data_IF_899972796116
#
_entry.id   IF_899972796116
#
_cell.length_a   1.000
_cell.length_b   1.000
_cell.length_c   1.000
_cell.angle_alpha   90.00
_cell.angle_beta   90.00
_cell.angle_gamma   90.00
#
_symmetry.space_group_name_H-M   'P 1'
#
loop_
_entity.id
_entity.type
_entity.pdbx_description
1 polymer ?
#
# COMPACT_ATOMS: atom_id res chain seq x y z
N UNK A 1 -28.78 57.64 22.81
CA UNK A 1 -27.35 57.12 23.26
C UNK A 1 -28.07 55.95 24.33
N UNK A 2 -27.86 54.82 24.45
CA UNK A 2 -27.83 53.80 23.30
C UNK A 2 -28.16 52.60 24.34
N UNK A 3 -29.28 51.86 23.67
CA UNK A 3 -29.50 50.56 24.64
C UNK A 3 -29.36 49.64 24.57
N UNK A 4 -28.83 48.95 25.86
CA UNK A 4 -28.84 47.31 26.06
C UNK A 4 -30.02 46.67 26.01
N UNK A 5 -30.49 46.15 25.16
CA UNK A 5 -31.71 45.12 25.01
C UNK A 5 -31.50 43.87 24.29
N UNK A 6 -31.34 42.18 25.14
CA UNK A 6 -31.89 41.14 25.01
C UNK A 6 -32.18 40.60 24.03
N UNK A 7 -30.92 39.49 23.57
CA UNK A 7 -31.32 38.11 23.17
C UNK A 7 -32.90 37.63 22.15
N UNK A 8 -32.46 37.17 21.31
CA UNK A 8 -33.63 35.82 20.63
C UNK A 8 -32.97 35.17 19.63
N UNK A 9 -33.18 33.98 19.50
CA UNK A 9 -32.56 32.95 19.13
C UNK A 9 -33.23 32.64 17.65
N UNK A 10 -32.95 32.38 16.47
CA UNK A 10 -33.29 31.27 15.77
C UNK A 10 -32.46 31.04 14.79
N UNK A 11 -32.43 29.76 14.60
CA UNK A 11 -31.75 28.64 13.49
C UNK A 11 -31.55 29.15 12.56
N UNK A 12 -30.17 28.55 11.93
CA UNK A 12 -29.55 28.89 10.42
C UNK A 12 -28.02 28.83 10.25
N UNK A 13 -27.85 27.23 9.68
CA UNK A 13 -26.53 26.23 9.30
C UNK A 13 -26.82 26.91 7.95
N UNK A 14 -25.20 27.73 6.96
CA UNK A 14 -24.11 26.96 7.38
C UNK A 14 -22.79 27.74 6.93
N UNK A 15 -21.59 27.13 7.34
CA UNK A 15 -20.73 27.23 6.13
C UNK A 15 -19.38 27.12 7.24
N UNK A 16 -18.72 26.27 6.47
CA UNK A 16 -16.97 25.87 6.92
C UNK A 16 -16.06 26.63 6.27
N UNK A 17 -15.53 27.13 7.85
CA UNK A 17 -14.53 27.71 8.01
C UNK A 17 -13.13 26.78 8.15
N UNK A 18 -12.26 27.11 6.88
CA UNK A 18 -11.20 26.60 6.36
C UNK A 18 -10.29 27.00 7.80
N UNK A 19 -9.22 25.42 8.21
CA UNK A 19 -8.80 25.70 8.93
C UNK A 19 -7.24 25.23 8.23
N UNK A 20 -6.08 26.04 8.10
CA UNK A 20 -4.98 25.47 7.23
C UNK A 20 -3.72 24.56 7.69
N UNK A 21 -3.81 23.65 7.67
CA UNK A 21 -2.80 22.31 8.07
C UNK A 21 -2.18 22.12 6.53
N UNK A 22 -0.56 22.78 6.58
CA UNK A 22 -0.39 21.91 5.21
C UNK A 22 -0.13 20.47 5.07
N UNK A 23 -0.24 19.69 4.35
CA UNK A 23 0.18 18.45 3.72
C UNK A 23 -0.75 17.16 4.32
N UNK A 24 -1.79 17.36 3.21
CA UNK A 24 -2.34 16.40 2.30
C UNK A 24 -1.22 15.20 2.21
N UNK A 25 -2.18 13.86 2.57
CA UNK A 25 -1.40 12.66 2.16
C UNK A 25 -1.27 11.67 3.70
N UNK A 26 -2.49 11.70 3.98
CA UNK A 26 -2.12 10.44 5.74
C UNK A 26 -3.30 9.38 5.07
N UNK A 27 -3.54 8.67 4.04
CA UNK A 27 -4.38 7.84 3.58
C UNK A 27 -3.58 7.06 2.65
N UNK A 28 -2.37 7.00 3.05
CA UNK A 28 -1.41 5.86 2.76
C UNK A 28 -1.06 5.37 4.08
N UNK A 29 -1.41 5.00 5.43
CA UNK A 29 -2.00 4.18 6.57
C UNK A 29 -1.83 3.15 6.40
N UNK A 30 -1.38 2.11 5.18
CA UNK A 30 -1.13 0.88 4.47
C UNK A 30 -0.74 0.73 3.89
N UNK A 31 0.55 1.57 3.63
CA UNK A 31 1.32 1.37 2.74
C UNK A 31 2.32 0.67 3.37
N UNK A 32 2.19 -1.40 2.57
CA UNK A 32 3.16 -1.96 2.92
C UNK A 32 4.69 -1.57 2.78
N UNK A 33 5.38 -1.30 3.80
CA UNK A 33 6.63 -1.22 3.65
C UNK A 33 7.19 -1.95 2.57
N UNK A 34 7.36 -1.26 1.65
CA UNK A 34 7.91 -2.05 0.14
C UNK A 34 9.32 -1.62 -0.28
N UNK A 35 10.14 -2.45 -0.19
CA UNK A 35 11.46 -1.64 -0.44
C UNK A 35 12.88 -2.92 -0.94
N UNK A 36 13.52 -2.97 -1.66
CA UNK A 36 14.39 -3.78 -1.37
C UNK A 36 15.74 -3.10 -0.73
N UNK A 37 16.56 -4.23 0.25
CA UNK A 37 17.97 -4.01 0.03
C UNK A 37 18.81 -4.73 0.66
N UNK A 38 20.06 -4.80 -0.18
CA UNK A 38 21.40 -6.09 -0.15
C UNK A 38 20.55 -7.35 -0.95
N UNK A 39 19.91 -7.41 -1.84
CA UNK A 39 19.13 -8.35 -2.38
C UNK A 39 18.24 -8.92 -1.70
N UNK A 40 17.31 -8.06 -0.82
CA UNK A 40 16.22 -8.90 0.11
C UNK A 40 14.83 -7.80 0.13
N UNK A 41 13.46 -8.40 -0.48
CA UNK A 41 12.60 -7.82 -0.21
C UNK A 41 12.38 -7.16 1.06
N UNK A 42 12.12 -6.25 1.31
CA UNK A 42 11.22 -5.48 2.48
C UNK A 42 10.05 -5.48 2.17
N UNK A 43 8.92 -6.49 2.48
CA UNK A 43 7.84 -6.34 2.67
C UNK A 43 6.68 -6.87 3.89
N UNK A 44 6.01 -5.82 4.08
CA UNK A 44 5.23 -6.14 5.21
C UNK A 44 5.71 -6.68 6.53
N UNK A 45 7.07 -5.87 7.05
CA UNK A 45 7.59 -5.84 8.13
C UNK A 45 8.52 -7.04 7.74
N UNK A 46 8.81 -7.40 6.95
CA UNK A 46 9.40 -8.90 6.95
C UNK A 46 10.32 -9.05 5.21
N UNK A 47 11.53 -9.35 5.96
CA UNK A 47 12.90 -9.75 4.74
C UNK A 47 12.30 -11.22 3.79
N UNK A 48 12.44 -10.97 2.61
CA UNK A 48 12.25 -11.60 1.62
C UNK A 48 13.64 -11.74 0.65
N UNK A 49 14.08 -13.44 0.90
CA UNK A 49 14.97 -13.78 0.06
C UNK A 49 15.25 -14.36 -1.24
N UNK A 50 16.18 -14.01 -1.87
CA UNK A 50 16.31 -15.53 -3.40
C UNK A 50 15.64 -16.94 -2.94
N UNK A 51 14.91 -17.24 -3.61
CA UNK A 51 14.82 -18.99 -3.30
C UNK A 51 13.16 -18.77 -2.29
N UNK A 52 13.14 -17.92 -1.80
CA UNK A 52 11.59 -18.14 -0.79
C UNK A 52 10.41 -18.55 -1.52
N UNK A 53 9.79 -19.08 -1.10
CA UNK A 53 8.15 -19.90 -1.66
C UNK A 53 7.17 -18.07 -1.32
N UNK A 54 6.59 -17.86 -2.13
CA UNK A 54 5.88 -16.87 -1.82
C UNK A 54 4.05 -16.69 -2.88
N UNK A 55 3.78 -16.42 -1.87
CA UNK A 55 1.84 -16.19 -2.80
C UNK A 55 1.70 -14.61 -3.12
N UNK A 56 1.63 -14.11 -4.21
CA UNK A 56 0.89 -13.53 -4.53
C UNK A 56 -0.15 -13.04 -5.35
N UNK A 57 -0.68 -12.15 -4.40
CA UNK A 57 -2.30 -11.49 -5.40
C UNK A 57 -2.46 -10.22 -5.45
N UNK A 58 -2.77 -10.26 -6.91
CA UNK A 58 -3.76 -8.81 -8.06
C UNK A 58 -4.76 -8.41 -6.80
N UNK A 59 -4.52 -7.21 -6.93
CA UNK A 59 -5.80 -6.34 -6.13
C UNK A 59 -7.04 -6.20 -6.93
N UNK A 60 -6.51 -6.66 -7.72
CA UNK A 60 -7.69 -6.03 -9.51
C UNK A 60 -8.48 -7.23 -9.52
N UNK A 61 -9.09 -8.66 -8.60
CA UNK A 61 -9.42 -9.57 -9.09
C UNK A 61 -8.74 -10.71 -9.93
N UNK A 62 -7.33 -10.75 -9.71
CA UNK A 62 -6.67 -11.72 -11.30
C UNK A 62 -6.32 -12.82 -9.63
N UNK A 63 -5.71 -14.33 -10.96
CA UNK A 63 -5.67 -15.58 -9.78
C UNK A 63 -4.52 -15.07 -9.02
N UNK A 64 -4.58 -15.68 -7.58
CA UNK A 64 -3.85 -16.52 -6.98
C UNK A 64 -2.29 -16.77 -7.68
N UNK A 65 -1.52 -16.36 -7.52
CA UNK A 65 0.05 -16.86 -8.08
C UNK A 65 1.34 -17.35 -7.19
N UNK A 66 0.86 -18.48 -7.03
CA UNK A 66 2.37 -18.90 -5.87
C UNK A 66 3.47 -19.69 -6.55
N UNK A 67 4.20 -19.08 -6.10
CA UNK A 67 5.70 -19.06 -6.79
C UNK A 67 7.10 -18.92 -5.76
N UNK A 68 8.28 -18.87 -6.29
CA UNK A 68 9.49 -18.69 -5.81
C UNK A 68 9.97 -17.58 -6.34
N UNK A 69 11.20 -16.54 -5.65
CA UNK A 69 10.93 -15.44 -5.90
C UNK A 69 12.51 -16.29 -6.73
N UNK A 70 12.63 -16.17 -7.85
CA UNK A 70 14.10 -16.38 -8.31
C UNK A 70 15.17 -15.67 -8.37
N UNK A 71 14.85 -13.86 -8.69
CA UNK A 71 15.99 -12.83 -8.34
C UNK A 71 15.26 -11.75 -8.05
N UNK A 72 15.99 -10.98 -7.58
CA UNK A 72 15.90 -9.39 -6.36
C UNK A 72 16.62 -8.54 -7.30
N UNK A 73 15.78 -7.80 -8.07
CA UNK A 73 17.12 -7.03 -8.40
C UNK A 73 17.03 -5.72 -7.66
N UNK A 74 16.97 -4.19 -8.32
CA UNK A 74 17.21 -3.02 -7.56
C UNK A 74 15.65 -2.28 -7.41
N UNK A 75 15.03 -2.57 -8.40
CA UNK A 75 13.37 -1.86 -8.33
C UNK A 75 12.05 -2.91 -9.01
N UNK A 76 13.26 -4.33 -8.72
CA UNK A 76 12.12 -5.21 -9.60
C UNK A 76 12.33 -6.83 -9.29
N UNK A 77 11.32 -7.76 -8.73
CA UNK A 77 11.91 -9.18 -8.20
C UNK A 77 11.12 -9.97 -9.36
N UNK A 78 11.79 -11.14 -9.69
CA UNK A 78 11.37 -12.15 -10.11
C UNK A 78 10.44 -13.42 -9.52
N UNK A 79 9.49 -13.80 -9.98
CA UNK A 79 8.78 -14.88 -8.93
C UNK A 79 8.70 -16.09 -10.26
N UNK A 80 9.31 -17.42 -9.91
CA UNK A 80 8.94 -18.51 -10.63
C UNK A 80 7.79 -18.65 -10.51
N UNK A 81 6.89 -18.73 -11.72
CA UNK A 81 5.00 -19.27 -10.84
C UNK A 81 5.60 -21.24 -10.78
N UNK A 82 4.63 -21.75 -10.09
CA UNK A 82 4.71 -23.35 -9.67
C UNK A 82 4.23 -24.32 -10.55
N UNK A 83 3.31 -23.50 -11.05
CA UNK A 83 2.13 -24.53 -12.18
C UNK A 83 2.68 -24.53 -13.58
N UNK A 84 3.20 -23.45 -13.86
CA UNK A 84 3.45 -22.77 -15.47
C UNK A 84 4.71 -22.88 -15.56
N UNK A 85 5.42 -22.77 -14.63
CA UNK A 85 6.92 -22.32 -14.86
C UNK A 85 7.18 -21.36 -15.27
N UNK A 86 6.20 -20.00 -15.56
CA UNK A 86 6.22 -18.95 -16.06
C UNK A 86 7.31 -17.89 -15.17
N UNK A 87 8.34 -16.77 -15.58
CA UNK A 87 8.50 -16.17 -14.89
C UNK A 87 7.63 -14.53 -15.08
N UNK A 88 7.32 -14.09 -13.76
CA UNK A 88 6.25 -13.25 -13.18
C UNK A 88 7.48 -12.11 -13.12
N UNK A 89 7.46 -10.84 -13.57
CA UNK A 89 8.26 -9.81 -13.06
C UNK A 89 7.40 -8.62 -12.48
N UNK A 90 7.69 -8.38 -11.34
CA UNK A 90 7.20 -7.48 -10.32
C UNK A 90 7.74 -6.25 -10.01
N UNK A 91 7.22 -5.30 -10.71
CA UNK A 91 8.17 -3.81 -10.30
C UNK A 91 7.61 -3.26 -8.32
N UNK A 92 8.50 -2.51 -7.21
CA UNK A 92 8.35 -2.41 -6.63
C UNK A 92 7.25 -1.19 -6.62
N UNK A 93 7.15 -0.32 -7.31
CA UNK A 93 6.37 0.70 -7.55
C UNK A 93 4.58 -0.34 -7.58
N UNK A 94 4.61 -1.21 -8.16
CA UNK A 94 3.73 -1.82 -8.04
C UNK A 94 2.79 -2.60 -7.12
N UNK A 95 3.87 -2.88 -6.16
CA UNK A 95 3.73 -3.09 -4.74
C UNK A 95 3.22 -1.88 -4.40
N UNK A 96 3.63 -0.86 -3.96
CA UNK A 96 3.89 0.42 -3.46
C UNK A 96 2.53 1.14 -3.81
N UNK A 97 2.10 0.77 -5.08
CA UNK A 97 0.49 1.00 -5.43
C UNK A 97 -0.34 0.23 -5.15
N UNK A 98 -0.37 -0.94 -4.25
CA UNK A 98 -1.02 -2.10 -4.37
C UNK A 98 -1.68 -3.10 -4.95
N UNK A 99 -0.99 -2.84 -6.39
CA UNK A 99 -1.89 -4.01 -7.58
C UNK A 99 -1.52 -5.01 -7.00
N UNK A 100 0.07 -5.33 -6.51
CA UNK A 100 -0.04 -6.13 -6.15
C UNK A 100 0.43 -6.70 -4.82
N UNK A 101 -0.24 -7.62 -3.84
CA UNK A 101 0.28 -7.70 -2.71
C UNK A 101 0.78 -9.44 -2.60
N UNK A 102 2.05 -9.34 -1.67
CA UNK A 102 2.36 -10.70 -1.36
C UNK A 102 2.21 -11.28 -0.05
N UNK A 103 2.20 -12.47 0.32
CA UNK A 103 1.80 -13.48 1.23
C UNK A 103 2.99 -14.39 1.43
N UNK A 104 3.49 -14.89 2.71
CA UNK A 104 4.58 -15.60 3.01
C UNK A 104 3.66 -16.75 3.22
N UNK A 105 4.08 -17.95 2.38
CA UNK A 105 3.55 -19.07 2.64
C UNK A 105 4.55 -19.61 3.78
N UNK A 106 3.16 -19.30 5.15
CA UNK A 106 3.65 -20.46 6.41
C UNK A 106 3.33 -22.13 5.87
N UNK A 107 4.45 -22.58 6.02
CA UNK A 107 4.10 -23.78 6.09
C UNK A 107 4.01 -24.39 7.43
#
# INVERSE_FOLDING_TARGET
MDDLRVMLKVSGKPVAKKQMLPSQHSMFDSSSDVRIEDGRLWYDKKWYQRNSMVQVENKEGGPRIYGTITNIGNQEIWIKRSGDNSKLRIYISQFQKGKYTMKKRTT
#
